data_IF_378010728045
#
_entry.id   IF_378010728045
#
_cell.length_a   1.000
_cell.length_b   1.000
_cell.length_c   1.000
_cell.angle_alpha   90.00
_cell.angle_beta   90.00
_cell.angle_gamma   90.00
#
_symmetry.space_group_name_H-M   'P 1'
#
loop_
_entity.id
_entity.type
_entity.pdbx_description
1 polymer ?
#
# COMPACT_ATOMS: atom_id res chain seq x y z
N UNK A 1 -13.51 33.12 15.27
CA UNK A 1 -13.66 31.67 14.72
C UNK A 1 -12.56 32.03 14.38
N UNK A 2 -12.21 30.85 15.33
CA UNK A 2 -10.55 30.57 14.90
C UNK A 2 -10.09 29.35 14.02
N UNK A 3 -9.32 29.97 13.27
CA UNK A 3 -8.43 28.72 12.33
C UNK A 3 -8.18 27.64 12.18
N UNK A 4 -8.45 27.31 13.71
CA UNK A 4 -8.01 25.88 14.09
C UNK A 4 -9.05 24.72 13.76
N UNK A 5 -10.50 24.90 13.65
CA UNK A 5 -11.52 24.17 13.58
C UNK A 5 -11.82 22.98 12.50
N UNK A 6 -11.08 23.77 11.33
CA UNK A 6 -11.16 23.47 9.92
C UNK A 6 -10.50 22.13 9.88
N UNK A 7 -9.06 22.22 10.73
CA UNK A 7 -8.36 21.13 10.91
C UNK A 7 -8.75 19.47 11.34
N UNK A 8 -9.58 19.72 12.28
CA UNK A 8 -10.46 18.62 12.72
C UNK A 8 -11.60 17.95 12.45
N UNK A 9 -12.24 17.93 10.72
CA UNK A 9 -13.44 17.50 9.90
C UNK A 9 -12.91 16.84 9.14
N UNK A 10 -11.93 16.14 8.94
CA UNK A 10 -11.49 15.33 8.18
C UNK A 10 -12.42 14.02 8.13
N UNK A 11 -13.21 13.91 6.85
CA UNK A 11 -14.03 12.84 6.60
C UNK A 11 -13.80 11.09 6.94
N UNK A 12 -14.41 10.42 7.24
CA UNK A 12 -14.02 8.55 7.22
C UNK A 12 -13.39 8.78 5.24
N UNK A 13 -13.95 9.32 4.97
CA UNK A 13 -13.66 8.78 2.98
C UNK A 13 -12.60 9.78 2.69
N UNK A 14 -12.16 11.19 3.27
CA UNK A 14 -11.42 11.71 3.04
C UNK A 14 -9.76 11.13 3.48
N UNK A 15 -10.09 10.02 4.71
CA UNK A 15 -8.73 9.74 4.87
C UNK A 15 -8.41 8.55 4.47
N UNK A 16 -9.60 7.59 3.80
CA UNK A 16 -9.48 6.33 2.95
C UNK A 16 -9.09 6.89 1.87
N UNK A 17 -9.14 7.80 1.10
CA UNK A 17 -8.22 8.30 -0.35
C UNK A 17 -7.49 8.86 0.16
N UNK A 18 -6.53 9.53 1.04
CA UNK A 18 -4.95 9.49 1.75
C UNK A 18 -4.83 8.12 1.63
N UNK A 19 -5.13 7.58 2.99
CA UNK A 19 -4.25 6.19 2.87
C UNK A 19 -3.82 5.47 1.36
N UNK A 20 -5.24 5.02 0.22
CA UNK A 20 -5.08 4.61 -1.13
C UNK A 20 -3.72 5.28 -1.68
N UNK A 21 -3.35 6.80 -1.50
CA UNK A 21 -2.70 7.32 -1.52
C UNK A 21 -1.21 6.84 -1.54
N UNK A 22 -1.10 7.02 0.22
CA UNK A 22 0.14 6.85 0.67
C UNK A 22 0.61 5.53 0.96
N UNK A 23 -0.43 4.45 0.78
CA UNK A 23 0.00 3.01 1.54
C UNK A 23 -0.59 2.50 -0.10
N UNK A 24 0.73 1.58 -0.55
CA UNK A 24 0.83 0.80 -1.78
C UNK A 24 -0.13 -0.31 -1.63
N UNK A 25 -0.10 -1.28 -0.30
CA UNK A 25 -0.14 -2.27 0.61
C UNK A 25 -1.34 -2.20 1.27
N UNK A 26 -2.40 -1.07 1.25
CA UNK A 26 -3.55 -1.32 2.02
C UNK A 26 -4.55 -2.28 2.07
N UNK A 27 -4.36 -2.70 0.85
CA UNK A 27 -5.31 -4.36 0.85
C UNK A 27 -4.99 -5.30 1.58
N UNK A 28 -3.74 -5.53 1.40
CA UNK A 28 -2.77 -6.64 2.34
C UNK A 28 -2.42 -6.31 4.22
N UNK A 29 -2.78 -4.90 4.48
CA UNK A 29 -2.65 -4.45 5.69
C UNK A 29 -3.93 -4.88 6.16
N UNK A 30 -4.99 -4.25 5.56
CA UNK A 30 -6.14 -4.49 5.98
C UNK A 30 -6.80 -6.59 6.03
N UNK A 31 -6.30 -6.43 5.07
CA UNK A 31 -6.28 -8.22 5.34
C UNK A 31 -5.52 -9.04 6.24
N UNK A 32 -4.53 -8.33 6.96
CA UNK A 32 -3.88 -9.16 7.96
C UNK A 32 -3.97 -8.16 9.11
N UNK A 33 -4.75 -7.62 9.43
CA UNK A 33 -5.75 -6.74 10.52
C UNK A 33 -6.69 -7.31 10.67
N UNK A 34 -7.20 -8.23 9.73
CA UNK A 34 -8.92 -8.80 9.83
C UNK A 34 -8.39 -10.11 10.31
N UNK A 35 -7.38 -10.74 10.03
CA UNK A 35 -7.38 -11.94 10.44
C UNK A 35 -6.96 -12.15 11.46
N UNK A 36 -5.51 -10.85 12.05
CA UNK A 36 -5.64 -10.90 13.85
C UNK A 36 -7.05 -10.22 14.37
N UNK A 37 -7.70 -9.71 14.16
CA UNK A 37 -9.09 -9.32 14.21
C UNK A 37 -9.71 -10.91 14.77
N UNK A 38 -10.32 -11.68 13.81
CA UNK A 38 -11.26 -12.69 13.76
C UNK A 38 -9.68 -14.15 14.70
N UNK A 39 -8.52 -13.61 14.61
CA UNK A 39 -7.73 -15.06 15.52
C UNK A 39 -7.47 -14.53 16.65
N UNK A 40 -8.20 -13.49 17.25
CA UNK A 40 -7.79 -13.10 18.79
C UNK A 40 -6.07 -12.80 19.01
N UNK A 41 -5.79 -12.36 17.89
CA UNK A 41 -4.71 -11.80 17.81
C UNK A 41 -3.37 -12.84 17.76
N UNK A 42 -4.27 -14.16 17.48
CA UNK A 42 -2.63 -15.38 16.87
C UNK A 42 -2.34 -14.83 15.82
N UNK A 43 -0.65 -14.67 15.87
CA UNK A 43 -0.13 -14.25 14.69
C UNK A 43 0.30 -15.63 14.12
N UNK A 44 0.22 -16.62 14.34
CA UNK A 44 0.89 -17.65 13.86
C UNK A 44 -0.87 -18.38 12.89
N UNK A 45 -2.15 -18.34 13.11
CA UNK A 45 -2.90 -18.29 12.17
C UNK A 45 -3.03 -17.22 11.08
N UNK A 46 -2.04 -16.54 11.13
CA UNK A 46 -2.29 -15.03 10.15
C UNK A 46 -0.62 -14.86 9.29
N UNK A 47 0.21 -15.90 9.21
CA UNK A 47 1.59 -15.86 8.77
C UNK A 47 1.25 -15.25 6.99
N UNK A 48 0.72 -16.30 6.07
CA UNK A 48 -0.41 -15.96 4.88
C UNK A 48 -0.53 -14.22 4.84
N UNK A 49 -0.67 -13.98 5.41
CA UNK A 49 -1.32 -12.65 5.43
C UNK A 49 -0.29 -11.45 5.50
N UNK A 50 0.99 -11.64 6.29
CA UNK A 50 1.85 -11.04 6.36
C UNK A 50 2.92 -10.86 5.42
N UNK A 51 3.33 -12.08 4.95
CA UNK A 51 3.72 -12.78 3.93
C UNK A 51 3.61 -11.96 2.59
N UNK A 52 2.21 -11.93 2.26
CA UNK A 52 1.62 -10.95 1.25
C UNK A 52 1.56 -9.33 1.51
N UNK A 53 1.84 -9.25 2.85
CA UNK A 53 2.14 -7.65 3.07
C UNK A 53 3.03 -7.11 2.73
N UNK A 54 4.56 -8.23 3.52
CA UNK A 54 5.78 -7.72 3.46
C UNK A 54 6.25 -7.88 2.07
N UNK A 55 5.70 -9.21 0.78
CA UNK A 55 5.83 -8.81 -0.47
C UNK A 55 5.59 -7.82 -1.12
N UNK A 56 4.41 -7.46 -1.05
CA UNK A 56 3.93 -6.28 -0.85
C UNK A 56 4.81 -4.53 -1.05
N UNK A 57 5.10 -4.47 -0.10
CA UNK A 57 6.31 -3.73 0.62
C UNK A 57 7.31 -3.92 -0.04
N UNK A 58 7.95 -5.15 -0.06
CA UNK A 58 9.17 -5.21 -1.37
C UNK A 58 9.36 -4.71 -2.62
N UNK A 59 8.29 -5.13 -2.84
CA UNK A 59 7.40 -4.63 -4.59
C UNK A 59 7.51 -3.96 -4.62
N UNK A 60 6.51 -2.56 -3.92
CA UNK A 60 6.62 -0.85 -4.03
C UNK A 60 8.26 -0.56 -3.62
N UNK A 61 8.57 -0.90 -2.83
CA UNK A 61 10.38 -0.71 -2.47
C UNK A 61 10.83 -0.92 -3.91
N UNK A 62 10.99 -1.96 -4.25
CA UNK A 62 12.09 -2.09 -5.42
C UNK A 62 11.36 -0.58 -6.69
N UNK A 63 10.63 -0.58 -7.03
CA UNK A 63 9.57 0.14 -8.07
C UNK A 63 9.87 1.93 -7.27
N UNK A 64 10.22 2.15 -5.79
CA UNK A 64 10.55 3.38 -5.52
C UNK A 64 11.41 3.68 -5.83
N UNK A 65 12.68 2.90 -5.39
CA UNK A 65 14.20 2.54 -5.58
C UNK A 65 14.66 3.35 -7.29
N UNK A 66 14.11 2.04 -8.11
CA UNK A 66 13.59 2.53 -9.98
C UNK A 66 13.57 3.88 -10.16
N UNK A 67 12.57 4.47 -9.77
CA UNK A 67 12.08 5.63 -9.94
C UNK A 67 13.19 6.71 -9.30
N UNK A 68 13.62 6.34 -8.33
CA UNK A 68 14.76 7.58 -7.76
C UNK A 68 15.95 7.16 -8.01
N UNK A 69 16.29 6.23 -9.30
CA UNK A 69 17.57 6.02 -10.10
C UNK A 69 17.28 6.43 -11.38
N UNK A 70 15.81 6.59 -11.73
CA UNK A 70 15.78 7.34 -12.45
C UNK A 70 15.06 8.47 -12.82
N UNK A 71 15.41 9.63 -11.67
CA UNK A 71 14.70 10.83 -11.62
C UNK A 71 13.48 10.92 -12.31
N UNK A 72 12.63 9.86 -11.76
CA UNK A 72 10.82 10.22 -11.94
C UNK A 72 10.43 10.28 -10.24
N UNK A 73 9.37 11.39 -10.35
CA UNK A 73 9.00 12.27 -9.38
C UNK A 73 7.45 11.84 -9.60
N UNK A 74 6.07 11.73 -8.70
CA UNK A 74 6.72 11.05 -7.53
C UNK A 74 7.48 9.96 -7.38
N UNK A 75 8.10 9.50 -6.76
CA UNK A 75 8.86 8.43 -6.50
C UNK A 75 8.16 7.44 -5.89
N UNK A 76 7.30 7.51 -5.25
CA UNK A 76 5.90 6.48 -4.73
C UNK A 76 5.07 6.51 -6.28
N UNK A 77 4.27 5.46 -7.23
CA UNK A 77 3.48 5.86 -7.95
C UNK A 77 2.09 6.21 -7.91
N UNK A 78 1.66 7.16 -8.19
CA UNK A 78 -0.03 7.49 -8.18
C UNK A 78 -0.90 6.24 -8.48
N UNK A 79 -1.98 6.42 -7.80
CA UNK A 79 -3.07 5.19 -8.02
C UNK A 79 -3.07 4.89 -8.80
N UNK A 80 -3.48 5.46 -10.06
CA UNK A 80 -3.70 5.26 -11.19
C UNK A 80 -2.87 4.58 -12.28
N UNK A 81 -1.26 4.90 -11.47
CA UNK A 81 -0.56 4.07 -12.64
C UNK A 81 -0.06 2.97 -12.00
N UNK A 82 -0.58 2.08 -10.81
CA UNK A 82 -0.42 0.90 -9.95
C UNK A 82 -0.58 -0.06 -10.44
N UNK A 83 -2.19 -0.17 -11.00
CA UNK A 83 -2.08 -1.46 -11.79
C UNK A 83 -1.50 -1.50 -13.23
N UNK A 84 -1.02 -0.89 -13.75
CA UNK A 84 -0.43 -0.94 -14.98
C UNK A 84 1.62 -1.69 -14.26
N UNK A 85 1.71 -0.55 -13.34
CA UNK A 85 3.26 -1.48 -12.86
C UNK A 85 2.93 -2.21 -12.72
N UNK A 86 2.29 -2.85 -11.69
CA UNK A 86 1.99 -4.56 -11.03
C UNK A 86 1.73 -5.35 -12.59
N UNK A 87 0.89 -4.96 -13.39
CA UNK A 87 0.93 -5.80 -14.40
C UNK A 87 2.23 -5.90 -15.60
N UNK A 88 2.90 -4.74 -15.97
CA UNK A 88 4.28 -5.08 -16.58
C UNK A 88 5.08 -5.83 -15.83
N UNK A 89 5.33 -5.25 -14.42
CA UNK A 89 6.73 -6.25 -13.32
C UNK A 89 6.15 -8.27 -13.57
N UNK A 90 4.41 -7.75 -13.62
CA UNK A 90 4.39 -9.37 -13.52
C UNK A 90 4.65 -10.33 -15.10
N UNK A 91 4.35 -9.47 -16.01
CA UNK A 91 5.34 -9.91 -17.27
C UNK A 91 6.11 -10.02 -17.32
N UNK A 92 7.27 -9.27 -16.84
CA UNK A 92 8.95 -9.78 -16.86
C UNK A 92 9.21 -10.90 -16.15
N UNK A 93 8.18 -11.66 -15.21
CA UNK A 93 8.79 -12.63 -14.17
C UNK A 93 8.35 -13.71 -15.15
N UNK A 94 8.09 -13.80 -16.22
CA UNK A 94 7.28 -15.10 -16.43
C UNK A 94 9.18 -15.58 -17.37
N UNK A 95 9.97 -16.75 -16.59
CA UNK A 95 10.82 -17.37 -17.36
C UNK A 95 10.52 -17.80 -18.84
N UNK A 96 11.12 -17.92 -20.17
CA UNK A 96 11.39 -18.38 -21.05
C UNK A 96 11.96 -19.99 -20.32
#
# INVERSE_FOLDING_TARGET
MTRSDDAHRRTKAEYASREERTNPCLKEQKLSLKCLSENYYDKDKCERYFDNYNLCQGFWLSVVKERRRKGITPHLPPVEEREEIKRERMKTKEPS
#
